data_IF_657191526859
#
_entry.id   IF_657191526859
#
_cell.length_a   1.000
_cell.length_b   1.000
_cell.length_c   1.000
_cell.angle_alpha   90.00
_cell.angle_beta   90.00
_cell.angle_gamma   90.00
#
_symmetry.space_group_name_H-M   'P 1'
#
loop_
_entity.id
_entity.type
_entity.pdbx_description
1 polymer ?
#
# COMPACT_ATOMS: atom_id res chain seq x y z
N UNK A 1 -15.51 1.18 4.85
CA UNK A 1 -15.72 0.78 6.20
C UNK A 1 -14.52 -0.53 6.71
N UNK A 2 -13.58 0.32 7.15
CA UNK A 2 -12.59 -0.75 7.62
C UNK A 2 -12.67 -1.93 8.81
N UNK A 3 -11.91 -2.80 8.81
CA UNK A 3 -12.59 -3.74 10.09
C UNK A 3 -11.17 -4.12 10.42
N UNK A 4 -11.12 -3.11 11.77
CA UNK A 4 -9.83 -3.37 12.76
C UNK A 4 -9.86 -5.09 13.05
N UNK A 5 -8.97 -6.04 13.08
CA UNK A 5 -8.78 -7.47 13.74
C UNK A 5 -6.99 -7.53 14.10
N UNK A 6 -6.98 -7.82 14.77
CA UNK A 6 -5.43 -8.37 15.43
C UNK A 6 -4.78 -9.72 14.52
N UNK A 7 -6.19 -10.32 13.87
CA UNK A 7 -5.28 -11.21 12.41
C UNK A 7 -4.84 -10.66 11.20
N UNK A 8 -4.48 -11.93 10.79
CA UNK A 8 -4.01 -11.23 8.95
C UNK A 8 -5.12 -11.00 8.36
N UNK A 9 -5.38 -9.80 8.11
CA UNK A 9 -6.79 -9.55 7.38
C UNK A 9 -6.56 -9.04 6.02
N UNK A 10 -7.20 -9.85 5.33
CA UNK A 10 -7.60 -9.89 3.53
C UNK A 10 -8.23 -8.39 3.83
N UNK A 11 -7.89 -7.53 2.91
CA UNK A 11 -8.95 -6.75 2.55
C UNK A 11 -9.03 -6.44 1.53
N UNK A 12 -10.74 -6.58 0.93
CA UNK A 12 -10.77 -6.52 -0.81
C UNK A 12 -11.13 -5.23 -1.02
N UNK A 13 -11.02 -4.86 -1.38
CA UNK A 13 -11.12 -3.88 -2.37
C UNK A 13 -12.58 -3.83 -3.43
N UNK A 14 -13.67 -2.99 -3.33
CA UNK A 14 -14.85 -3.25 -4.32
C UNK A 14 -14.79 -2.14 -5.19
N UNK A 15 -14.36 -1.36 -4.76
CA UNK A 15 -14.55 0.44 -5.55
C UNK A 15 -13.33 1.03 -5.35
N UNK A 16 -12.74 1.80 -6.48
CA UNK A 16 -11.46 1.90 -6.30
C UNK A 16 -10.42 1.83 -7.04
N UNK A 17 -9.58 2.24 -7.25
CA UNK A 17 -8.01 2.12 -7.88
C UNK A 17 -7.55 1.41 -6.37
N UNK A 18 -6.83 -0.44 -6.61
CA UNK A 18 -6.42 -1.24 -5.64
C UNK A 18 -4.85 -0.74 -4.81
N UNK A 19 -3.78 -0.25 -5.65
CA UNK A 19 -2.95 0.47 -5.74
C UNK A 19 -2.58 1.98 -5.32
N UNK A 20 -3.94 2.56 -5.70
CA UNK A 20 -3.87 4.00 -4.48
C UNK A 20 -4.07 3.45 -3.07
N UNK A 21 -5.04 2.60 -2.93
CA UNK A 21 -5.77 2.48 -1.79
C UNK A 21 -4.61 1.96 -0.89
N UNK A 22 -3.28 1.60 -1.57
CA UNK A 22 -2.32 0.75 -0.62
C UNK A 22 -1.76 1.57 0.68
N UNK A 23 -1.62 2.77 -0.16
CA UNK A 23 -1.33 3.81 0.17
C UNK A 23 -1.87 4.09 1.85
N UNK A 24 -3.02 4.39 2.09
CA UNK A 24 -3.64 4.72 3.37
C UNK A 24 -3.53 3.12 4.39
N UNK A 25 -4.15 2.23 3.89
CA UNK A 25 -3.66 0.91 4.03
C UNK A 25 -2.08 0.67 5.26
N UNK A 26 -0.64 1.41 4.39
CA UNK A 26 0.09 0.86 5.27
C UNK A 26 0.34 1.57 6.66
N UNK A 27 -0.10 3.14 6.22
CA UNK A 27 -0.44 3.91 7.52
C UNK A 27 -1.05 3.27 8.65
N UNK A 28 -1.87 2.33 8.54
CA UNK A 28 -2.82 1.80 9.73
C UNK A 28 -2.82 0.41 10.40
N UNK A 29 -0.94 -0.04 9.80
CA UNK A 29 -0.53 -1.36 10.10
C UNK A 29 0.11 -0.62 11.45
N UNK A 30 0.43 -1.67 12.38
CA UNK A 30 1.17 -1.28 13.70
C UNK A 30 2.28 -1.46 13.08
N UNK A 31 3.47 -0.74 13.93
CA UNK A 31 4.50 -1.03 13.57
C UNK A 31 4.95 -2.35 15.04
N UNK A 32 5.38 -3.67 14.61
CA UNK A 32 5.61 -4.52 15.57
C UNK A 32 7.18 -4.88 15.04
N UNK A 33 8.01 -5.54 16.34
CA UNK A 33 9.11 -6.51 16.15
C UNK A 33 8.97 -7.15 14.78
N UNK A 34 7.37 -7.68 14.87
CA UNK A 34 7.35 -8.91 13.74
C UNK A 34 7.29 -7.92 12.41
N UNK A 35 8.24 -7.74 11.42
CA UNK A 35 7.74 -7.46 10.40
C UNK A 35 6.37 -7.47 9.35
N UNK A 36 5.73 -6.80 9.46
CA UNK A 36 4.26 -6.43 8.53
C UNK A 36 4.66 -6.38 7.45
N UNK A 37 3.96 -7.23 6.45
CA UNK A 37 3.75 -6.93 4.70
C UNK A 37 2.25 -6.98 3.83
N UNK A 38 2.72 -5.66 3.45
CA UNK A 38 1.21 -5.70 2.54
C UNK A 38 1.35 -6.00 0.98
N UNK A 39 0.34 -6.54 0.39
CA UNK A 39 0.77 -6.86 -0.86
C UNK A 39 -0.82 -6.39 -1.45
N UNK A 40 -0.28 -6.12 -2.94
CA UNK A 40 -1.50 -5.89 -4.11
C UNK A 40 -0.78 -6.00 -5.18
N UNK A 41 -2.24 -5.91 -5.95
CA UNK A 41 -1.49 -6.89 -7.32
C UNK A 41 -1.61 -5.33 -8.21
N UNK A 42 -0.64 -5.36 -9.09
CA UNK A 42 0.21 -4.16 -10.40
C UNK A 42 -0.34 -4.60 -11.55
N UNK A 43 -1.15 -4.16 -11.88
CA UNK A 43 -0.98 -4.31 -13.60
C UNK A 43 0.61 -3.89 -14.50
N UNK A 44 0.28 -4.32 -15.49
CA UNK A 44 1.37 -3.65 -16.12
C UNK A 44 1.36 -2.28 -16.47
N UNK A 45 2.97 -1.18 -16.04
CA UNK A 45 2.62 -0.42 -16.68
C UNK A 45 3.74 0.05 -17.63
N UNK A 46 2.81 0.21 -18.79
CA UNK A 46 2.99 0.27 -20.08
C UNK A 46 3.60 1.68 -20.24
N UNK A 47 3.69 3.37 -19.50
CA UNK A 47 3.66 4.32 -20.32
C UNK A 47 4.66 4.98 -19.33
N UNK A 48 5.21 3.96 -18.61
CA UNK A 48 6.38 4.48 -18.42
C UNK A 48 7.53 4.17 -18.88
N UNK A 49 8.94 4.72 -18.60
CA UNK A 49 10.05 4.52 -18.93
C UNK A 49 11.10 3.48 -18.48
N UNK A 50 9.90 3.00 -17.69
CA UNK A 50 10.49 1.53 -17.47
C UNK A 50 9.24 0.39 -17.76
N UNK A 51 9.53 -0.77 -18.74
CA UNK A 51 8.29 -1.52 -18.31
C UNK A 51 8.19 -1.92 -17.43
N UNK A 52 7.61 -2.14 -16.24
CA UNK A 52 6.67 -2.66 -15.05
C UNK A 52 5.74 -3.78 -15.52
N UNK A 53 6.66 -4.94 -15.05
CA UNK A 53 5.79 -6.69 -15.13
C UNK A 53 3.92 -6.58 -14.55
N UNK A 54 3.43 -7.22 -15.15
CA UNK A 54 2.20 -7.17 -14.42
C UNK A 54 2.67 -8.36 -12.73
N UNK A 55 2.21 -8.26 -11.77
CA UNK A 55 2.41 -8.89 -10.48
C UNK A 55 2.05 -8.84 -9.50
N UNK A 56 2.63 -9.56 -8.35
CA UNK A 56 2.29 -8.73 -6.92
C UNK A 56 3.34 -8.01 -6.65
N UNK A 57 3.21 -7.34 -6.06
CA UNK A 57 3.73 -6.02 -5.14
C UNK A 57 3.80 -6.31 -3.30
N UNK A 58 5.67 -6.46 -3.12
CA UNK A 58 5.26 -6.88 -1.54
C UNK A 58 5.97 -5.88 -0.77
N UNK A 59 5.49 -5.13 0.04
CA UNK A 59 6.06 -3.94 0.85
C UNK A 59 5.77 -4.41 2.41
N UNK A 60 7.77 -4.92 2.81
CA UNK A 60 8.02 -4.49 3.99
C UNK A 60 7.55 -3.53 4.57
N UNK A 61 6.39 -3.24 5.70
CA UNK A 61 6.43 -2.03 6.34
C UNK A 61 6.60 -2.19 7.59
N UNK A 62 7.81 -1.05 7.34
CA UNK A 62 8.17 -0.51 8.78
C UNK A 62 7.90 0.81 8.75
N UNK A 63 9.09 1.83 10.45
CA UNK A 63 8.53 2.93 10.02
C UNK A 63 9.31 3.94 9.16
N UNK A 64 9.88 3.43 8.08
CA UNK A 64 10.92 4.84 7.03
C UNK A 64 9.60 4.35 6.15
N UNK A 65 9.39 3.04 5.43
CA UNK A 65 7.94 2.98 4.75
C UNK A 65 6.84 3.79 4.82
N UNK A 66 6.16 3.84 6.31
CA UNK A 66 5.32 4.85 6.41
C UNK A 66 5.63 6.35 6.72
N UNK A 67 6.74 6.60 6.81
CA UNK A 67 7.31 8.22 6.57
C UNK A 67 7.19 8.66 5.25
N UNK A 68 7.43 7.93 4.71
CA UNK A 68 7.39 7.62 2.56
C UNK A 68 6.38 7.85 2.78
N UNK A 69 5.24 6.73 2.95
CA UNK A 69 3.94 6.83 2.41
C UNK A 69 2.93 8.34 2.93
N UNK A 70 3.67 8.78 4.26
CA UNK A 70 2.99 10.35 4.90
C UNK A 70 3.33 10.98 3.65
N UNK A 71 4.83 11.48 3.19
CA UNK A 71 5.08 12.49 2.14
C UNK A 71 4.51 12.35 1.21
N UNK A 72 4.23 10.98 0.42
CA UNK A 72 3.49 11.54 -0.81
C UNK A 72 2.17 11.55 -0.60
N UNK A 73 1.34 11.36 0.11
CA UNK A 73 -0.30 11.49 0.43
C UNK A 73 -0.39 13.10 0.87
N UNK A 74 0.73 13.60 1.58
CA UNK A 74 0.72 15.05 1.64
C UNK A 74 0.96 15.62 0.79
N UNK A 75 1.93 15.56 -0.34
CA UNK A 75 1.53 15.96 -1.77
C UNK A 75 0.34 15.86 -2.37
N UNK A 76 0.04 15.04 -2.33
CA UNK A 76 -1.22 14.55 -3.01
C UNK A 76 -2.35 15.74 -2.85
N UNK A 77 -2.46 15.76 -1.29
CA UNK A 77 -3.02 16.61 -0.77
C UNK A 77 -2.97 17.91 -1.31
N UNK A 78 -2.15 18.39 -1.49
CA UNK A 78 -1.66 19.82 -2.06
C UNK A 78 -1.85 20.19 -3.33
N UNK A 79 -2.62 19.21 -4.13
CA UNK A 79 -2.78 18.93 -5.95
C UNK A 79 -4.38 18.71 -5.67
#
# INVERSE_FOLDING_TARGET
>A
KSINSNKKTLIKITEGEEDLLILPLILEIPIEDQGHFAFYGQPPITDSSFVIPEGIVIVNVDKKIQEKVRKVIAIMEEF
#
